data_IF_422535781651
#
_entry.id   IF_422535781651
#
_cell.length_a   1.000
_cell.length_b   1.000
_cell.length_c   1.000
_cell.angle_alpha   90.00
_cell.angle_beta   90.00
_cell.angle_gamma   90.00
#
_symmetry.space_group_name_H-M   'P 1'
#
loop_
_entity.id
_entity.type
_entity.pdbx_description
1 polymer ?
#
# COMPACT_ATOMS: atom_id res chain seq x y z
N UNK A 1 4.09 -7.86 -63.32
CA UNK A 1 4.03 -8.87 -62.14
C UNK A 1 4.90 -8.39 -61.14
N UNK A 2 4.32 -7.35 -60.24
CA UNK A 2 4.71 -6.57 -59.32
C UNK A 2 3.89 -6.05 -58.07
N UNK A 3 2.42 -6.36 -58.35
CA UNK A 3 1.22 -6.13 -57.04
C UNK A 3 0.74 -7.25 -56.48
N UNK A 4 0.96 -8.60 -56.64
CA UNK A 4 1.38 -9.09 -55.58
C UNK A 4 2.01 -9.55 -54.48
N UNK A 5 3.41 -9.25 -54.90
CA UNK A 5 4.30 -9.55 -53.60
C UNK A 5 4.25 -8.35 -52.99
N UNK A 6 3.40 -7.12 -53.25
CA UNK A 6 3.41 -5.87 -51.94
C UNK A 6 2.35 -6.72 -51.40
N UNK A 7 1.05 -6.96 -51.68
CA UNK A 7 0.56 -7.76 -50.54
C UNK A 7 0.84 -9.06 -49.71
N UNK A 8 1.43 -9.76 -50.06
CA UNK A 8 2.53 -10.87 -49.28
C UNK A 8 3.23 -9.94 -48.80
N UNK A 9 4.10 -9.31 -48.82
CA UNK A 9 4.93 -8.15 -47.59
C UNK A 9 4.38 -7.76 -46.81
N UNK A 10 2.97 -7.14 -47.20
CA UNK A 10 1.90 -6.25 -45.92
C UNK A 10 1.00 -7.93 -44.60
N UNK A 11 0.68 -8.54 -45.54
CA UNK A 11 0.14 -9.75 -44.74
C UNK A 11 1.63 -10.69 -43.69
N UNK A 12 2.42 -10.47 -44.48
CA UNK A 12 3.57 -11.02 -43.86
C UNK A 12 4.30 -9.97 -42.48
N UNK A 13 4.29 -8.55 -42.41
CA UNK A 13 4.14 -8.14 -42.00
C UNK A 13 2.99 -7.94 -40.28
N UNK A 14 1.71 -8.44 -41.02
CA UNK A 14 0.54 -7.87 -40.72
C UNK A 14 0.66 -9.37 -39.61
N UNK A 15 1.81 -10.27 -39.80
CA UNK A 15 1.17 -11.75 -39.83
C UNK A 15 2.27 -12.56 -38.61
N UNK A 16 3.76 -11.53 -38.91
CA UNK A 16 4.37 -11.51 -38.40
C UNK A 16 4.78 -11.00 -36.72
N UNK A 17 3.40 -10.16 -36.64
CA UNK A 17 2.81 -9.84 -35.33
C UNK A 17 1.90 -10.76 -34.75
N UNK A 18 1.62 -12.18 -35.01
CA UNK A 18 0.96 -13.11 -33.63
C UNK A 18 1.73 -13.99 -33.22
N UNK A 19 2.88 -13.63 -33.04
CA UNK A 19 3.76 -14.50 -32.04
C UNK A 19 3.38 -13.54 -30.85
N UNK A 20 2.51 -13.67 -30.10
CA UNK A 20 2.08 -13.64 -28.68
C UNK A 20 3.63 -13.10 -27.44
N UNK A 21 4.13 -12.57 -27.91
CA UNK A 21 5.32 -11.39 -26.97
C UNK A 21 4.18 -11.35 -25.57
N UNK A 22 3.33 -11.87 -24.82
CA UNK A 22 2.37 -11.38 -23.58
C UNK A 22 3.39 -11.02 -22.78
N UNK A 23 4.26 -9.70 -23.23
CA UNK A 23 4.79 -8.66 -22.25
C UNK A 23 3.52 -7.90 -21.65
N UNK A 24 4.37 -7.26 -20.28
CA UNK A 24 3.67 -5.71 -20.19
C UNK A 24 3.62 -5.14 -20.62
N UNK A 25 2.69 -4.02 -20.56
CA UNK A 25 2.37 -2.68 -21.25
C UNK A 25 4.13 -2.22 -21.15
N UNK A 26 4.55 -1.35 -22.30
CA UNK A 26 5.87 -0.53 -21.98
C UNK A 26 6.08 0.09 -21.29
N UNK A 27 4.99 1.09 -20.98
CA UNK A 27 5.24 2.53 -19.78
C UNK A 27 5.28 1.60 -18.35
N UNK A 28 4.72 0.35 -18.30
CA UNK A 28 4.79 -0.13 -17.10
C UNK A 28 6.33 -1.04 -16.93
N UNK A 29 6.45 -1.61 -18.06
CA UNK A 29 7.56 -1.99 -18.19
C UNK A 29 9.23 -0.89 -17.79
N UNK A 30 8.97 -0.09 -18.24
CA UNK A 30 9.89 1.36 -18.73
C UNK A 30 10.04 1.73 -16.99
N UNK A 31 8.50 1.68 -16.43
CA UNK A 31 8.45 2.25 -14.79
C UNK A 31 9.10 1.00 -14.20
N UNK A 32 9.18 -0.03 -14.30
CA UNK A 32 9.75 -1.15 -13.13
C UNK A 32 10.83 -0.89 -13.77
N UNK A 33 12.11 -0.57 -14.30
CA UNK A 33 13.22 -0.55 -14.70
C UNK A 33 13.40 0.31 -14.26
N UNK A 34 12.79 1.76 -14.22
CA UNK A 34 12.98 3.06 -13.65
C UNK A 34 13.25 2.15 -11.79
N UNK A 35 12.07 1.79 -11.44
CA UNK A 35 11.67 1.21 -9.90
C UNK A 35 13.06 0.34 -9.45
N UNK A 36 13.13 -0.41 -10.17
CA UNK A 36 14.21 -1.34 -10.16
C UNK A 36 15.52 -0.89 -9.95
N UNK A 37 16.12 0.21 -10.41
CA UNK A 37 17.90 1.07 -10.23
C UNK A 37 17.16 1.45 -9.02
N UNK A 38 16.26 2.37 -8.31
CA UNK A 38 16.12 3.03 -7.67
C UNK A 38 16.10 1.69 -6.07
N UNK A 39 15.17 0.74 -6.38
CA UNK A 39 15.59 0.02 -4.89
C UNK A 39 16.85 -1.36 -4.99
N UNK A 40 17.80 -1.31 -5.97
CA UNK A 40 18.75 -1.97 -6.45
C UNK A 40 18.19 -3.67 -6.68
N UNK A 41 17.29 -3.41 -7.39
CA UNK A 41 17.23 -4.89 -8.46
C UNK A 41 18.43 -4.85 -8.76
N UNK A 42 19.75 -5.93 -8.74
CA UNK A 42 20.55 -5.80 -9.25
C UNK A 42 20.62 -7.05 -10.50
N UNK A 43 20.58 -6.42 -11.75
CA UNK A 43 19.69 -7.28 -12.69
C UNK A 43 21.56 -8.38 -12.69
N UNK A 44 21.57 -9.43 -12.61
CA UNK A 44 22.24 -10.12 -12.24
C UNK A 44 21.42 -11.80 -12.56
N UNK A 45 20.90 -11.90 -11.33
CA UNK A 45 20.73 -13.48 -11.20
C UNK A 45 19.14 -14.06 -10.82
N UNK A 46 18.46 -12.53 -10.68
CA UNK A 46 16.97 -12.88 -9.40
C UNK A 46 16.04 -12.31 -10.54
N UNK A 47 15.58 -12.31 -11.43
CA UNK A 47 14.85 -11.81 -12.19
C UNK A 47 14.06 -12.79 -13.15
N UNK A 48 14.62 -13.97 -13.52
CA UNK A 48 14.06 -15.27 -13.91
C UNK A 48 13.31 -15.17 -15.25
N UNK A 49 12.81 -13.64 -15.96
CA UNK A 49 12.34 -13.84 -16.79
C UNK A 49 12.61 -12.90 -18.09
N UNK A 50 12.56 -13.16 -19.29
CA UNK A 50 12.65 -12.27 -20.26
C UNK A 50 12.49 -10.68 -20.12
N UNK A 51 13.19 -10.18 -20.13
CA UNK A 51 13.76 -8.74 -20.62
C UNK A 51 12.91 -7.86 -20.91
N UNK A 52 11.90 -8.44 -22.23
CA UNK A 52 10.78 -7.88 -22.80
C UNK A 52 9.67 -8.29 -21.90
N UNK A 53 9.64 -9.06 -21.07
CA UNK A 53 8.01 -9.33 -20.45
C UNK A 53 8.58 -9.38 -18.89
N UNK A 54 7.92 -8.49 -18.54
CA UNK A 54 8.04 -7.75 -17.05
C UNK A 54 6.80 -8.73 -16.50
N UNK A 55 5.98 -9.38 -16.75
CA UNK A 55 4.95 -10.22 -16.48
C UNK A 55 5.36 -11.53 -15.55
N UNK A 56 6.94 -12.13 -16.19
CA UNK A 56 8.22 -13.17 -15.56
C UNK A 56 8.77 -12.83 -14.80
N UNK A 57 8.84 -11.47 -14.30
CA UNK A 57 9.26 -11.00 -13.52
C UNK A 57 9.03 -11.34 -12.31
N UNK A 58 10.48 -12.11 -11.32
CA UNK A 58 9.85 -12.37 -10.03
C UNK A 58 9.33 -10.82 -9.22
N UNK A 59 8.45 -11.40 -8.56
CA UNK A 59 7.91 -10.21 -7.59
C UNK A 59 6.69 -9.28 -8.46
N UNK A 60 6.48 -9.78 -9.69
CA UNK A 60 5.41 -8.79 -10.67
C UNK A 60 4.18 -10.24 -11.17
N UNK A 61 3.16 -9.64 -10.60
CA UNK A 61 2.20 -10.21 -11.41
C UNK A 61 1.28 -9.37 -11.93
N UNK A 62 0.83 -9.98 -13.31
CA UNK A 62 -0.03 -9.58 -14.41
C UNK A 62 -1.35 -10.15 -14.27
N UNK A 63 -2.53 -9.19 -14.71
CA UNK A 63 -3.69 -10.00 -15.63
C UNK A 63 -3.39 -10.58 -16.43
N UNK A 64 -3.67 -12.07 -16.54
CA UNK A 64 -3.32 -12.75 -17.94
C UNK A 64 -4.37 -12.59 -19.10
N UNK A 65 -5.19 -11.85 -19.41
CA UNK A 65 -5.90 -11.70 -20.06
C UNK A 65 -5.60 -10.27 -20.77
N UNK A 66 -5.18 -9.31 -19.62
CA UNK A 66 -4.61 -7.67 -20.29
C UNK A 66 -3.03 -7.84 -20.95
N UNK A 67 -2.41 -8.25 -19.74
CA UNK A 67 -1.00 -8.30 -19.70
C UNK A 67 -0.30 -7.20 -18.52
N UNK A 68 -1.45 -6.17 -18.43
CA UNK A 68 -0.88 -5.44 -17.10
C UNK A 68 -0.91 -5.56 -15.58
N UNK A 69 -0.20 -5.30 -14.78
CA UNK A 69 0.59 -5.91 -13.96
C UNK A 69 -0.08 -4.98 -12.64
N UNK A 70 -0.97 -5.99 -12.17
CA UNK A 70 -1.77 -6.11 -10.61
C UNK A 70 -1.68 -6.00 -9.61
N UNK A 71 -0.21 -6.71 -9.35
CA UNK A 71 0.89 -6.91 -8.18
C UNK A 71 1.94 -6.95 -8.36
N UNK A 72 2.60 -5.51 -7.18
CA UNK A 72 4.22 -5.78 -6.93
C UNK A 72 4.60 -5.90 -5.63
N UNK A 73 5.39 -7.04 -5.34
CA UNK A 73 5.94 -8.02 -4.48
C UNK A 73 7.17 -7.05 -3.84
N UNK A 74 7.63 -5.73 -3.57
CA UNK A 74 8.93 -5.10 -3.79
C UNK A 74 9.99 -4.89 -2.15
N UNK A 75 9.42 -5.74 -1.23
CA UNK A 75 9.78 -5.78 0.13
C UNK A 75 11.30 -6.10 0.12
N UNK A 76 12.17 -5.56 0.46
CA UNK A 76 13.21 -5.88 1.19
C UNK A 76 14.35 -5.68 0.73
N UNK A 77 13.87 -5.06 -0.81
CA UNK A 77 14.85 -4.73 -1.92
C UNK A 77 16.35 -4.17 -2.11
N UNK A 78 16.38 -2.48 -1.05
CA UNK A 78 16.96 -1.77 -0.99
C UNK A 78 18.22 -1.36 -0.25
N UNK A 79 17.93 -2.84 0.87
CA UNK A 79 19.23 -2.72 1.68
C UNK A 79 20.45 -3.06 1.53
N UNK A 80 20.45 -3.94 1.01
CA UNK A 80 22.15 -4.13 0.01
C UNK A 80 22.78 -3.58 0.00
N UNK A 81 22.81 -2.40 -1.22
CA UNK A 81 23.69 -1.44 -1.71
C UNK A 81 23.95 -0.47 -1.27
N UNK A 82 22.67 0.10 -0.35
CA UNK A 82 22.10 1.49 -0.11
C UNK A 82 21.67 1.69 1.60
N UNK A 83 22.10 0.77 2.35
CA UNK A 83 21.97 0.18 3.58
C UNK A 83 20.89 0.64 4.32
N UNK A 84 20.65 1.18 5.03
CA UNK A 84 19.70 1.74 6.03
C UNK A 84 19.47 3.12 6.24
N UNK A 85 19.73 4.08 4.94
CA UNK A 85 19.63 5.10 4.62
C UNK A 85 18.14 5.72 3.63
N UNK A 86 17.73 6.37 5.14
CA UNK A 86 15.97 6.95 4.49
C UNK A 86 16.00 7.75 2.85
N UNK A 87 15.00 7.24 2.41
CA UNK A 87 14.77 8.12 1.00
C UNK A 87 13.75 8.17 1.06
N UNK A 88 13.29 8.73 -0.21
CA UNK A 88 12.28 9.68 -0.66
C UNK A 88 11.95 8.57 -2.04
N UNK A 89 10.57 7.87 -2.34
CA UNK A 89 9.55 7.23 -3.58
C UNK A 89 9.68 8.65 -4.27
N UNK A 90 9.90 8.97 -5.48
CA UNK A 90 8.72 9.27 -6.66
C UNK A 90 7.76 8.54 -6.96
N UNK A 91 6.76 9.07 -6.29
CA UNK A 91 5.35 7.90 -6.34
C UNK A 91 5.27 8.49 -7.90
N UNK A 92 5.52 9.60 -8.60
CA UNK A 92 5.13 9.45 -10.42
C UNK A 92 5.75 8.12 -11.25
N UNK A 93 6.23 7.58 -10.44
CA UNK A 93 7.04 5.60 -11.06
C UNK A 93 5.61 5.54 -10.81
N UNK A 94 4.55 6.06 -10.17
CA UNK A 94 3.75 4.76 -10.22
C UNK A 94 2.58 4.73 -11.26
N UNK A 95 2.62 6.14 -11.78
CA UNK A 95 1.23 6.47 -12.55
C UNK A 95 0.99 5.33 -13.88
N UNK A 96 2.05 4.63 -14.49
CA UNK A 96 1.83 3.69 -15.51
C UNK A 96 0.77 2.43 -15.12
N UNK A 97 0.94 1.88 -13.91
CA UNK A 97 0.37 1.00 -12.97
C UNK A 97 -0.94 1.14 -13.07
N UNK A 98 -2.09 1.34 -14.09
CA UNK A 98 -3.63 1.55 -13.78
C UNK A 98 -4.43 0.64 -13.71
N UNK A 99 -4.19 -1.03 -13.26
CA UNK A 99 -4.68 -1.99 -13.21
C UNK A 99 -3.59 -2.79 -11.77
N UNK A 100 -3.02 -1.98 -10.77
CA UNK A 100 -2.65 -2.11 -9.55
C UNK A 100 -3.31 -2.28 -8.67
N UNK A 101 -3.27 -3.67 -7.50
CA UNK A 101 -4.29 -3.75 -6.80
C UNK A 101 -4.03 -4.18 -5.54
N UNK A 102 -2.66 -4.74 -5.74
CA UNK A 102 -1.26 -4.73 -4.89
C UNK A 102 -0.05 -3.88 -4.82
N UNK A 103 0.06 -3.29 -3.54
CA UNK A 103 1.80 -3.13 -3.44
C UNK A 103 2.15 -2.81 -2.26
N UNK A 104 3.12 -3.79 -2.36
CA UNK A 104 4.03 -4.04 -1.02
C UNK A 104 5.46 -3.14 -1.17
N UNK A 105 5.77 -2.14 -0.51
CA UNK A 105 7.11 -1.66 -0.20
C UNK A 105 7.82 -1.85 0.98
N UNK A 106 7.22 -2.59 1.81
CA UNK A 106 7.48 -3.16 2.73
C UNK A 106 9.53 -3.16 3.37
N UNK A 107 10.19 -2.49 4.39
CA UNK A 107 10.88 -3.19 4.62
C UNK A 107 12.48 -2.67 3.52
N UNK A 108 11.82 -1.22 3.09
CA UNK A 108 12.97 -0.62 2.34
C UNK A 108 13.51 0.77 2.76
N UNK A 109 13.32 1.10 3.73
CA UNK A 109 13.69 2.31 4.94
C UNK A 109 13.13 3.51 3.68
N UNK A 110 12.20 3.77 3.53
CA UNK A 110 11.20 4.57 2.68
C UNK A 110 10.91 5.78 4.15
N UNK A 111 11.71 7.05 3.68
CA UNK A 111 11.39 8.29 4.36
C UNK A 111 9.54 8.95 4.29
N UNK A 112 9.34 8.82 3.01
CA UNK A 112 8.31 9.48 2.35
C UNK A 112 7.84 9.58 1.09
N UNK A 113 7.10 9.88 0.55
CA UNK A 113 6.51 9.93 -1.09
C UNK A 113 6.40 11.44 -1.27
N UNK A 114 7.04 11.62 -2.86
CA UNK A 114 7.15 12.63 -3.62
C UNK A 114 5.82 12.18 -4.35
N UNK A 115 4.91 13.43 -3.62
CA UNK A 115 3.88 13.03 -4.86
C UNK A 115 4.06 14.33 -6.22
N UNK A 116 3.14 13.80 -7.03
CA UNK A 116 3.45 14.55 -8.23
C UNK A 116 2.81 15.90 -8.53
N UNK A 117 3.27 16.81 -8.88
CA UNK A 117 2.75 18.17 -8.80
C UNK A 117 1.52 18.59 -9.68
N UNK A 118 0.59 17.80 -10.08
CA UNK A 118 -0.88 17.54 -10.57
C UNK A 118 -1.64 16.87 -9.39
N UNK A 119 -2.64 17.83 -8.76
CA UNK A 119 -3.12 17.58 -7.87
C UNK A 119 -4.12 16.23 -8.13
N UNK A 120 -4.75 15.34 -8.07
CA UNK A 120 -5.27 14.28 -8.01
C UNK A 120 -5.00 13.02 -9.13
N UNK A 121 -3.92 13.37 -9.34
CA UNK A 121 -3.27 12.63 -11.17
C UNK A 121 -2.87 11.15 -10.00
N UNK A 122 -2.38 11.40 -9.19
CA UNK A 122 -1.85 9.69 -8.51
C UNK A 122 -3.25 9.43 -7.73
N UNK A 123 -4.40 9.64 -7.34
CA UNK A 123 -5.35 9.03 -7.12
C UNK A 123 -6.26 8.56 -8.32
N UNK A 124 -6.12 8.82 -9.47
CA UNK A 124 -6.90 9.06 -10.28
C UNK A 124 -6.07 7.47 -11.22
N UNK A 125 -4.49 7.44 -10.95
CA UNK A 125 -4.06 6.77 -12.02
C UNK A 125 -3.97 5.34 -10.98
N UNK A 126 -3.89 5.49 -9.85
CA UNK A 126 -4.10 4.54 -8.66
C UNK A 126 -5.43 4.06 -8.09
N UNK A 127 -6.51 4.25 -8.58
CA UNK A 127 -8.00 3.67 -8.43
C UNK A 127 -8.13 2.20 -8.44
N UNK A 128 -7.26 1.43 -8.59
CA UNK A 128 -7.72 0.10 -8.29
C UNK A 128 -6.32 -0.83 -7.12
N UNK A 129 -6.45 0.62 -6.67
CA UNK A 129 -5.21 0.53 -5.54
C UNK A 129 -5.94 -0.17 -4.20
N UNK A 130 -5.83 -1.89 -3.85
CA UNK A 130 -6.66 -1.93 -2.58
C UNK A 130 -6.00 -2.36 -1.72
N UNK A 131 -4.42 -2.71 -2.09
CA UNK A 131 -3.65 -3.60 -0.99
C UNK A 131 -2.42 -2.42 -1.12
N UNK A 132 -2.12 -1.65 0.45
CA UNK A 132 -0.78 -1.06 0.64
C UNK A 132 -0.36 -1.53 1.62
N UNK A 133 1.20 -2.32 1.35
CA UNK A 133 1.86 -2.57 2.77
C UNK A 133 3.44 -1.47 2.54
N UNK A 134 3.36 -0.87 3.48
CA UNK A 134 4.19 0.12 3.97
C UNK A 134 5.44 -0.05 5.40
N UNK A 135 4.80 -1.43 5.60
CA UNK A 135 5.75 -1.68 6.87
C UNK A 135 7.18 -1.79 6.83
N UNK A 136 7.73 -1.30 8.08
CA UNK A 136 9.22 -1.68 8.48
C UNK A 136 9.67 -0.23 7.43
N UNK A 137 9.30 0.68 7.63
CA UNK A 137 10.01 2.22 6.89
C UNK A 137 10.30 3.12 7.53
N UNK A 138 10.70 4.01 7.91
CA UNK A 138 10.70 5.42 8.14
C UNK A 138 9.94 6.66 7.78
N UNK A 139 8.37 6.34 7.72
CA UNK A 139 7.29 7.21 7.45
C UNK A 139 7.03 7.86 8.44
N UNK A 140 7.32 8.94 8.33
CA UNK A 140 5.97 9.85 9.57
C UNK A 140 4.87 10.14 9.35
N UNK A 141 4.16 11.21 9.88
CA UNK A 141 2.71 11.20 9.43
C UNK A 141 2.36 12.00 7.97
N UNK A 142 3.47 12.46 7.68
CA UNK A 142 3.27 13.15 6.38
C UNK A 142 2.74 11.94 5.07
N UNK A 143 3.07 10.90 5.14
CA UNK A 143 2.53 9.98 4.50
C UNK A 143 1.04 9.98 3.86
N UNK A 144 -0.04 10.11 5.50
CA UNK A 144 -1.01 10.04 5.15
C UNK A 144 -1.83 11.13 4.52
N UNK A 145 -1.33 12.29 4.16
CA UNK A 145 -1.48 13.36 3.19
C UNK A 145 -1.89 12.81 1.79
N UNK A 146 -0.61 11.88 1.22
CA UNK A 146 -0.81 11.25 0.10
C UNK A 146 -1.54 9.86 -0.15
N UNK A 147 -1.82 9.42 0.99
CA UNK A 147 -2.78 7.90 0.83
C UNK A 147 -3.94 8.00 0.83
N UNK A 148 -4.26 9.27 1.97
CA UNK A 148 -5.71 9.78 1.67
C UNK A 148 -6.35 10.35 0.84
N UNK A 149 -5.63 10.35 -0.18
CA UNK A 149 -5.82 10.57 -1.31
C UNK A 149 -6.16 9.10 -2.28
N UNK A 150 -6.04 7.94 -2.20
CA UNK A 150 -6.20 7.05 -2.94
C UNK A 150 -7.31 6.40 -2.58
N UNK A 151 -8.65 6.87 -3.44
CA UNK A 151 -10.28 6.17 -2.93
C UNK A 151 -9.99 4.71 -2.64
N UNK A 152 -9.49 3.97 -3.46
CA UNK A 152 -9.93 2.34 -3.76
C UNK A 152 -9.27 1.79 -2.38
N UNK A 153 -8.33 2.67 -1.79
CA UNK A 153 -7.48 1.49 -0.64
C UNK A 153 -8.50 0.63 0.32
N UNK A 154 -8.11 -0.36 0.53
CA UNK A 154 -9.03 -1.28 1.45
C UNK A 154 -8.10 -2.06 2.71
N UNK A 155 -6.66 -1.97 2.31
CA UNK A 155 -6.00 -2.25 3.46
C UNK A 155 -4.84 -2.22 3.58
N UNK A 156 -4.55 -1.23 5.00
CA UNK A 156 -3.00 -0.06 4.96
C UNK A 156 -2.64 -0.56 5.83
N UNK A 157 -1.03 -0.88 5.66
CA UNK A 157 -0.30 -1.41 6.69
C UNK A 157 0.70 -0.27 6.99
N UNK A 158 0.82 -0.19 8.34
CA UNK A 158 1.90 1.00 8.36
C UNK A 158 2.59 0.38 9.34
N UNK A 159 2.76 -0.92 9.86
CA UNK A 159 3.50 -1.31 10.69
C UNK A 159 5.10 -1.11 10.84
N UNK A 160 5.17 -0.72 12.52
CA UNK A 160 6.96 -0.56 12.68
C UNK A 160 7.47 0.68 11.70
N UNK A 161 6.95 2.24 11.94
CA UNK A 161 7.07 3.25 11.03
C UNK A 161 7.77 4.11 12.03
N UNK A 162 8.25 5.31 12.06
CA UNK A 162 8.25 6.40 12.84
C UNK A 162 6.77 7.31 12.78
N UNK A 163 5.86 7.10 12.98
CA UNK A 163 4.35 7.66 12.98
C UNK A 163 4.36 7.68 14.65
N UNK A 164 3.59 9.41 14.66
CA UNK A 164 4.27 9.91 16.07
C UNK A 164 3.07 11.15 16.48
N UNK A 165 2.59 10.50 17.28
CA UNK A 165 1.37 11.76 18.66
C UNK A 165 0.41 11.68 17.72
N UNK A 166 -0.17 12.96 17.20
CA UNK A 166 -1.74 12.51 16.71
C UNK A 166 -2.26 12.57 15.24
N UNK A 167 -2.07 11.01 15.17
CA UNK A 167 -2.80 10.66 13.58
C UNK A 167 -3.63 11.72 12.66
N UNK A 168 -3.71 12.68 12.14
CA UNK A 168 -4.72 13.21 11.23
C UNK A 168 -5.37 12.61 9.91
N UNK A 169 -6.02 12.09 9.64
CA UNK A 169 -6.68 10.99 8.71
C UNK A 169 -7.89 12.27 8.24
N UNK A 170 -7.62 13.12 7.74
CA UNK A 170 -8.49 14.21 7.44
C UNK A 170 -8.78 14.17 5.73
N UNK A 171 -8.37 12.52 5.21
CA UNK A 171 -8.78 12.81 3.72
C UNK A 171 -9.92 11.39 3.58
N UNK A 172 -10.09 10.84 2.23
CA UNK A 172 -11.14 10.07 2.24
C UNK A 172 -10.32 8.30 2.33
N UNK A 173 -10.62 8.06 3.67
CA UNK A 173 -10.25 6.83 3.67
C UNK A 173 -11.74 5.99 3.89
N UNK A 174 -12.76 6.48 3.10
CA UNK A 174 -14.11 5.52 3.06
C UNK A 174 -13.90 4.10 2.87
N UNK A 175 -13.29 3.84 2.21
CA UNK A 175 -13.48 2.06 1.69
C UNK A 175 -12.32 1.30 2.58
N UNK A 176 -12.01 1.63 3.33
CA UNK A 176 -10.54 1.12 4.37
C UNK A 176 -11.57 0.18 5.40
N UNK A 177 -10.88 -0.25 4.88
CA UNK A 177 -11.47 -2.11 5.83
C UNK A 177 -10.61 -2.86 7.42
N UNK A 178 -9.09 -2.29 6.61
CA UNK A 178 -8.24 -3.26 7.22
C UNK A 178 -7.10 -1.99 7.51
N UNK A 179 -6.63 -1.66 8.63
CA UNK A 179 -5.47 -0.24 9.38
C UNK A 179 -4.73 -1.17 10.51
N UNK A 180 -3.31 -1.43 9.95
CA UNK A 180 -2.38 -1.77 10.79
C UNK A 180 -1.40 -0.55 11.02
N UNK A 181 -1.60 -0.20 12.18
CA UNK A 181 -0.46 1.06 12.92
C UNK A 181 0.61 0.74 14.25
N UNK A 182 0.36 -0.62 14.05
CA UNK A 182 1.16 -1.09 15.00
C UNK A 182 2.81 -0.73 15.10
N UNK A 183 3.08 -0.87 16.44
CA UNK A 183 4.64 -0.61 16.71
C UNK A 183 4.95 0.83 16.25
N UNK A 184 4.28 1.67 16.26
CA UNK A 184 4.06 3.08 15.90
C UNK A 184 4.29 4.22 17.17
N UNK A 185 4.85 5.48 17.41
CA UNK A 185 4.67 6.20 18.47
C UNK A 185 3.05 7.17 19.06
N UNK A 186 2.24 6.54 18.18
CA UNK A 186 0.71 6.69 18.07
C UNK A 186 0.34 7.42 19.73
N UNK A 187 -0.19 9.06 19.58
CA UNK A 187 -1.27 9.03 21.01
C UNK A 187 -2.39 8.61 20.13
N UNK A 188 -3.57 7.75 20.62
CA UNK A 188 -4.14 7.01 20.14
C UNK A 188 -5.47 7.70 20.57
N UNK A 189 -5.14 8.52 22.06
CA UNK A 189 -6.52 9.26 22.27
C UNK A 189 -6.35 10.74 21.68
N UNK A 190 -5.30 10.80 21.24
CA UNK A 190 -5.46 12.32 20.22
C UNK A 190 -5.69 11.88 18.55
N UNK A 191 -5.71 10.97 18.44
CA UNK A 191 -5.95 9.96 16.85
C UNK A 191 -7.37 9.74 16.89
N UNK A 192 -7.96 9.68 18.32
CA UNK A 192 -9.54 9.30 17.60
C UNK A 192 -10.30 9.93 17.37
N UNK A 193 -10.29 11.40 17.16
CA UNK A 193 -11.04 11.89 16.13
C UNK A 193 -11.05 11.69 14.56
N UNK A 194 -9.91 11.07 14.34
CA UNK A 194 -9.39 10.80 12.71
C UNK A 194 -9.85 9.18 12.77
N UNK A 195 -10.03 8.49 13.70
CA UNK A 195 -10.32 7.13 13.27
C UNK A 195 -11.94 7.12 13.30
N UNK A 196 -12.75 7.90 13.97
CA UNK A 196 -14.27 8.06 14.32
C UNK A 196 -14.64 8.14 12.30
N UNK A 197 -13.99 8.86 11.61
CA UNK A 197 -14.53 8.81 10.25
C UNK A 197 -13.97 7.36 9.66
N UNK A 198 -13.70 6.49 10.35
CA UNK A 198 -13.19 5.39 9.20
C UNK A 198 -14.42 3.95 9.62
N UNK A 199 -15.55 5.10 9.31
CA UNK A 199 -16.97 3.86 9.72
C UNK A 199 -17.23 2.54 8.64
N UNK A 200 -16.18 2.26 7.84
CA UNK A 200 -16.23 0.74 7.53
C UNK A 200 -15.13 0.05 7.88
N UNK A 201 -14.73 0.44 8.28
CA UNK A 201 -13.53 -0.03 9.37
C UNK A 201 -13.84 -1.41 9.98
N UNK A 202 -13.22 -2.69 9.77
CA UNK A 202 -13.41 -3.76 9.95
C UNK A 202 -12.00 -4.08 10.91
N UNK A 203 -11.36 -4.32 10.77
CA UNK A 203 -9.91 -4.32 11.24
C UNK A 203 -9.16 -3.69 11.46
N UNK A 204 -8.79 -3.95 12.89
CA UNK A 204 -7.88 -2.57 13.29
C UNK A 204 -6.98 -3.76 13.85
N UNK A 205 -5.76 -2.90 14.05
CA UNK A 205 -4.15 -3.63 14.63
C UNK A 205 -3.75 -1.63 15.40
N UNK A 206 -3.33 -2.27 16.69
CA UNK A 206 -2.84 -1.11 18.15
C UNK A 206 -1.96 -1.74 18.40
N UNK A 207 -0.93 -2.35 17.94
CA UNK A 207 -0.12 -3.50 18.60
C UNK A 207 1.35 -2.58 18.75
N UNK A 208 1.65 -3.15 20.49
CA UNK A 208 2.74 -2.27 20.77
C UNK A 208 2.83 -0.42 20.64
N UNK A 209 1.62 -0.23 20.58
CA UNK A 209 1.17 1.28 20.59
C UNK A 209 1.27 1.90 22.09
N UNK A 210 1.12 3.38 22.02
CA UNK A 210 1.28 3.53 23.34
C UNK A 210 -0.34 4.11 23.62
N UNK A 211 -1.25 3.37 24.84
CA UNK A 211 -2.51 3.87 25.08
C UNK A 211 -3.06 4.63 26.29
N UNK A 212 -2.40 6.09 26.39
CA UNK A 212 -2.90 7.24 27.08
C UNK A 212 -4.35 7.27 27.16
N UNK A 213 -4.94 7.52 28.52
CA UNK A 213 -6.10 8.12 28.36
C UNK A 213 -6.92 6.36 28.12
N UNK A 214 -7.09 5.61 28.61
CA UNK A 214 -8.00 4.03 28.14
C UNK A 214 -9.43 4.53 28.32
N UNK A 215 -10.50 5.51 28.60
CA UNK A 215 -11.48 6.02 28.56
C UNK A 215 -11.79 7.08 27.48
N UNK A 216 -10.71 7.38 27.07
CA UNK A 216 -11.03 8.21 25.55
C UNK A 216 -10.92 7.02 24.35
N UNK A 217 -9.99 6.65 24.41
CA UNK A 217 -9.68 5.22 23.64
C UNK A 217 -10.81 4.08 22.95
N UNK A 218 -11.33 4.15 24.38
CA UNK A 218 -12.00 2.98 24.27
C UNK A 218 -13.67 3.78 23.42
N UNK A 219 -13.64 5.15 23.99
CA UNK A 219 -15.13 5.68 23.31
C UNK A 219 -15.10 6.10 21.56
N UNK A 220 -13.32 6.38 21.41
CA UNK A 220 -13.30 6.49 20.11
C UNK A 220 -13.25 5.51 19.02
N UNK A 221 -13.22 3.89 20.02
CA UNK A 221 -13.01 2.41 19.12
C UNK A 221 -14.31 2.29 19.29
N UNK A 222 -15.41 2.09 20.15
CA UNK A 222 -16.94 2.25 20.34
C UNK A 222 -17.67 2.88 19.37
N UNK A 223 -17.00 4.15 18.62
CA UNK A 223 -17.43 4.75 17.55
C UNK A 223 -17.37 4.00 15.93
N UNK A 224 -16.44 3.15 15.91
CA UNK A 224 -16.25 2.34 15.03
C UNK A 224 -17.75 0.94 14.73
N UNK A 225 -18.17 1.29 14.30
CA UNK A 225 -19.60 0.49 14.05
C UNK A 225 -19.38 -0.65 13.58
N UNK A 226 -18.48 -1.05 12.27
CA UNK A 226 -18.56 -1.77 11.53
C UNK A 226 -17.31 -3.00 11.85
N UNK A 227 -16.24 -2.00 13.64
CA UNK A 227 -15.37 -3.17 13.70
C UNK A 227 -15.45 -4.30 14.65
N UNK A 228 -14.63 -5.67 13.48
CA UNK A 228 -14.90 -6.91 13.93
C UNK A 228 -13.67 -6.99 14.52
N UNK A 229 -12.80 -7.07 14.34
CA UNK A 229 -11.10 -7.51 14.52
C UNK A 229 -10.34 -6.50 15.36
N UNK A 230 -10.17 -6.15 16.45
CA UNK A 230 -9.39 -5.09 17.59
C UNK A 230 -8.14 -5.78 17.84
N UNK A 231 -7.35 -5.67 17.34
CA UNK A 231 -5.65 -5.81 18.33
C UNK A 231 -5.07 -4.93 19.06
N UNK A 232 -4.87 -5.20 20.21
CA UNK A 232 -4.26 -4.09 21.51
C UNK A 232 -2.90 -4.92 22.14
N UNK A 233 -2.68 -5.93 21.73
CA UNK A 233 -1.50 -6.79 22.11
C UNK A 233 0.15 -5.74 22.58
N UNK A 234 0.86 -6.27 23.67
CA UNK A 234 2.03 -5.46 23.54
C UNK A 234 1.96 -3.88 23.85
N UNK A 235 0.43 -3.73 24.43
CA UNK A 235 0.50 -1.84 24.87
C UNK A 235 0.35 -2.10 26.34
N UNK A 236 0.98 -0.79 26.77
CA UNK A 236 0.93 0.29 27.70
C UNK A 236 0.14 0.66 28.04
N UNK A 237 -1.11 0.31 28.90
CA UNK A 237 -2.19 1.34 29.20
C UNK A 237 -2.32 2.39 30.15
N UNK A 238 -1.98 3.52 30.19
CA UNK A 238 -2.28 4.84 31.08
C UNK A 238 -3.29 5.33 31.82
N UNK A 239 -3.59 5.76 32.56
CA UNK A 239 -4.75 5.72 33.50
C UNK A 239 -6.02 4.93 33.86
N UNK A 240 -6.52 5.71 34.54
CA UNK A 240 -7.70 4.69 35.59
C UNK A 240 -8.40 4.06 34.89
N UNK A 241 -8.50 2.55 34.64
CA UNK A 241 -9.51 1.36 33.87
C UNK A 241 -10.99 1.54 34.83
N UNK A 242 -11.76 2.50 34.37
CA UNK A 242 -13.40 3.37 34.73
C UNK A 242 -14.12 1.98 34.65
N UNK A 243 -15.25 1.60 35.11
CA UNK A 243 -15.89 0.28 35.56
C UNK A 243 -16.26 0.94 33.80
N UNK A 244 -16.33 1.78 33.04
CA UNK A 244 -17.11 2.27 31.01
C UNK A 244 -16.39 1.44 30.81
N UNK A 245 -14.91 1.78 30.68
CA UNK A 245 -14.00 0.94 30.02
C UNK A 245 -14.11 -0.47 30.12
N UNK A 246 -14.13 -1.13 31.40
CA UNK A 246 -14.64 -2.77 31.48
C UNK A 246 -15.95 -2.98 30.98
N UNK A 247 -16.88 -2.51 31.26
CA UNK A 247 -18.01 -2.57 31.05
C UNK A 247 -17.55 -2.76 29.10
N UNK A 248 -17.11 -1.47 28.48
CA UNK A 248 -17.11 -1.82 26.98
C UNK A 248 -16.38 -3.34 26.28
N UNK A 249 -15.23 -3.23 27.25
CA UNK A 249 -14.61 -4.66 26.57
C UNK A 249 -15.24 -5.55 26.75
N UNK A 250 -16.40 -5.70 27.40
CA UNK A 250 -17.11 -6.88 28.10
C UNK A 250 -17.92 -7.25 26.72
N UNK A 251 -18.66 -5.76 26.54
CA UNK A 251 -19.88 -5.85 25.28
C UNK A 251 -19.10 -6.26 24.25
N UNK A 252 -17.99 -5.99 24.14
CA UNK A 252 -17.21 -5.88 22.42
C UNK A 252 -16.89 -6.76 22.27
N UNK A 253 -16.08 -7.64 23.31
CA UNK A 253 -16.04 -9.15 23.33
C UNK A 253 -16.98 -10.19 22.88
N UNK A 254 -18.16 -9.75 23.64
CA UNK A 254 -19.13 -10.69 23.65
C UNK A 254 -19.96 -10.18 22.40
N UNK A 255 -20.01 -9.59 21.33
CA UNK A 255 -20.53 -9.08 20.09
C UNK A 255 -19.58 -9.72 19.20
N UNK A 256 -18.51 -9.37 19.17
CA UNK A 256 -17.52 -9.81 18.39
C UNK A 256 -16.70 -11.40 18.43
N UNK A 257 -16.78 -12.35 19.62
CA UNK A 257 -16.33 -13.35 19.80
C UNK A 257 -17.67 -14.88 19.51
N UNK A 258 -18.45 -13.95 18.13
CA UNK A 258 -19.32 -15.25 17.71
C UNK A 258 -19.09 -16.01 16.51
#
# INVERSE_FOLDING_TARGET
>A
MKKEALWVFVVVWGVACFCGSHGCQEQERVALLVLNTTLDLTYSEYTGGSYFNCCSWRYVECNPATGRVTKLMLSHLRYYRFGSKTWYLNASLLLPFEELKSLDLSSNSIGGWIAPKEPNLLSSKLSKLEVLDLSDNSLDNSILSVLSTIPSLRRLLLISNNLSGTLHLHGDFSNLKELDISYNAIDVAATAKGIKNLSHLENLHLDGVHLKHAGTVVRALGALSSLRILSLQSNTIEGSITTQVDHWLQQWLATNHK
#
